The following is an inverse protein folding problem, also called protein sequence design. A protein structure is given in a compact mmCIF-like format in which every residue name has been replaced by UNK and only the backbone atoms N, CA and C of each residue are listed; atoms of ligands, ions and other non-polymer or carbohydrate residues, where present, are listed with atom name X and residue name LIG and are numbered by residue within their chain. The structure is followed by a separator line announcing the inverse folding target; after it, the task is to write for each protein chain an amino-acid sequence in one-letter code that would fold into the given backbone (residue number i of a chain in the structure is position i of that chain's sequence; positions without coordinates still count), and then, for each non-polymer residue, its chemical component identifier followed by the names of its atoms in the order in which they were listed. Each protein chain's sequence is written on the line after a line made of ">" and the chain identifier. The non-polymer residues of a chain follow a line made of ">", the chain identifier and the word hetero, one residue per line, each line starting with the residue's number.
data_IF_422888449400
#
_entry.id   IF_422888449400
#
_cell.length_a   1.000
_cell.length_b   1.000
_cell.length_c   1.000
_cell.angle_alpha   90.00
_cell.angle_beta   90.00
_cell.angle_gamma   90.00
#
_symmetry.space_group_name_H-M   'P 1'
#
loop_
_entity.id
_entity.type
_entity.pdbx_description
1 polymer ?
#
# COMPACT_ATOMS: atom_id res chain seq x y z
N UNK A 1 17.82 -38.66 -11.70
CA UNK A 1 16.89 -38.54 -10.50
C UNK A 1 17.51 -37.60 -9.62
N UNK A 2 17.15 -36.32 -10.39
CA UNK A 2 18.18 -35.23 -9.71
C UNK A 2 16.90 -34.29 -8.41
N UNK A 3 17.24 -34.61 -7.44
CA UNK A 3 16.74 -33.41 -6.45
C UNK A 3 17.02 -32.01 -6.47
N UNK A 4 15.81 -31.94 -6.63
CA UNK A 4 15.82 -30.01 -6.73
C UNK A 4 15.84 -29.48 -5.66
N UNK A 5 17.54 -29.00 -5.20
CA UNK A 5 17.58 -28.29 -4.23
C UNK A 5 17.18 -26.46 -4.05
N UNK A 6 15.81 -26.62 -3.51
CA UNK A 6 14.98 -25.59 -3.67
C UNK A 6 15.88 -24.63 -2.70
N UNK A 7 15.98 -23.91 -3.32
CA UNK A 7 16.67 -22.06 -2.70
C UNK A 7 15.70 -21.35 -1.88
N UNK A 8 15.62 -21.69 -0.43
CA UNK A 8 14.78 -21.00 -0.14
C UNK A 8 14.89 -19.54 -0.01
N UNK A 9 14.15 -19.18 -0.08
CA UNK A 9 14.10 -17.74 -0.12
C UNK A 9 14.88 -17.18 1.49
N UNK A 10 15.98 -16.92 1.34
CA UNK A 10 16.16 -16.14 2.59
C UNK A 10 15.62 -15.34 3.71
N UNK A 11 14.44 -15.79 4.75
CA UNK A 11 14.20 -15.16 5.61
C UNK A 11 14.52 -14.17 6.39
N UNK A 12 14.20 -12.84 5.63
CA UNK A 12 15.27 -11.69 6.64
C UNK A 12 15.07 -11.58 7.90
N UNK A 13 13.92 -11.44 8.54
CA UNK A 13 13.45 -11.90 10.21
C UNK A 13 14.66 -13.05 10.68
N UNK A 14 14.95 -14.18 10.16
CA UNK A 14 15.88 -15.13 10.14
C UNK A 14 17.12 -14.43 10.33
N UNK A 15 17.26 -14.28 8.96
CA UNK A 15 18.65 -13.03 9.45
C UNK A 15 19.16 -12.14 10.04
N UNK A 16 18.05 -11.11 10.38
CA UNK A 16 18.19 -10.02 11.31
C UNK A 16 18.44 -10.94 12.76
N UNK A 17 17.68 -11.60 12.96
CA UNK A 17 17.75 -12.54 14.57
C UNK A 17 19.39 -13.06 14.62
N UNK A 18 19.84 -13.42 13.27
CA UNK A 18 21.00 -13.95 13.69
C UNK A 18 22.30 -12.90 13.88
N UNK A 19 21.52 -11.69 13.43
CA UNK A 19 22.70 -10.05 13.46
C UNK A 19 22.85 -9.71 14.73
N UNK A 20 22.03 -10.08 15.85
CA UNK A 20 22.19 -9.75 17.02
C UNK A 20 23.58 -9.57 17.89
N UNK A 21 23.96 -9.01 17.80
CA UNK A 21 25.38 -8.39 18.34
C UNK A 21 25.69 -8.80 19.69
N UNK A 22 26.24 -10.61 19.36
CA UNK A 22 26.93 -11.05 20.34
C UNK A 22 28.89 -10.63 20.12
N UNK A 23 29.32 -9.75 20.92
CA UNK A 23 30.55 -9.28 20.53
C UNK A 23 32.09 -10.12 20.16
N UNK A 24 31.58 -11.18 20.31
CA UNK A 24 33.17 -12.15 20.44
C UNK A 24 33.31 -13.33 19.32
N UNK A 25 32.24 -13.86 18.42
CA UNK A 25 32.45 -14.70 17.48
C UNK A 25 32.61 -14.59 15.66
N UNK A 26 33.44 -14.53 15.21
CA UNK A 26 33.33 -14.94 13.41
C UNK A 26 33.35 -13.80 12.56
N UNK A 27 34.20 -12.64 12.72
CA UNK A 27 34.17 -11.13 12.05
C UNK A 27 34.09 -11.11 10.07
N UNK A 28 34.27 -12.58 9.86
CA UNK A 28 34.47 -12.75 8.33
C UNK A 28 33.37 -13.18 7.54
N UNK A 29 32.53 -14.17 7.63
CA UNK A 29 31.90 -14.72 7.09
C UNK A 29 30.43 -13.56 7.53
N UNK A 30 30.39 -13.08 8.13
CA UNK A 30 28.91 -12.21 9.02
C UNK A 30 28.82 -11.27 8.28
N UNK A 31 30.37 -10.88 7.49
CA UNK A 31 30.41 -9.11 6.93
C UNK A 31 30.08 -9.32 5.20
N UNK A 32 30.00 -10.59 4.48
CA UNK A 32 29.10 -10.72 3.28
C UNK A 32 27.80 -10.32 3.60
N UNK A 33 27.27 -11.58 4.02
CA UNK A 33 26.10 -11.06 4.11
C UNK A 33 25.13 -9.99 5.10
N UNK A 34 26.00 -9.64 5.74
CA UNK A 34 25.34 -7.92 6.14
C UNK A 34 25.31 -7.62 5.23
N UNK A 35 26.35 -7.25 4.37
CA UNK A 35 26.32 -6.19 3.57
C UNK A 35 25.44 -6.80 2.07
N UNK A 36 25.27 -8.04 2.04
CA UNK A 36 24.22 -8.36 1.08
C UNK A 36 22.69 -7.81 1.27
N UNK A 37 22.21 -7.78 2.69
CA UNK A 37 21.34 -7.05 3.46
C UNK A 37 21.36 -5.65 2.92
N UNK A 38 22.20 -4.73 3.75
CA UNK A 38 22.60 -3.94 3.22
C UNK A 38 22.38 -3.00 2.09
N UNK A 39 22.96 -4.04 1.38
CA UNK A 39 23.08 -3.69 -0.31
C UNK A 39 21.78 -4.08 -0.99
N UNK A 40 21.27 -4.62 -0.39
CA UNK A 40 19.64 -4.88 -1.16
C UNK A 40 18.81 -4.04 -0.21
N UNK A 41 19.20 -3.41 0.97
CA UNK A 41 18.17 -2.38 1.69
C UNK A 41 18.45 -1.27 0.72
N UNK A 42 20.09 -0.72 0.20
CA UNK A 42 20.39 0.49 0.11
C UNK A 42 19.47 0.49 -1.02
N UNK A 43 19.12 -0.70 -2.18
CA UNK A 43 18.85 -0.64 -3.37
C UNK A 43 16.94 0.06 -3.13
N UNK A 44 16.56 -0.39 -2.16
CA UNK A 44 15.28 -0.28 -1.98
C UNK A 44 14.74 1.07 -1.14
N UNK A 45 15.64 1.48 -0.28
CA UNK A 45 15.31 2.85 0.44
C UNK A 45 15.41 3.84 -0.93
N UNK A 46 14.95 4.54 -0.87
CA UNK A 46 15.04 5.73 -2.05
C UNK A 46 15.68 6.70 -1.48
N UNK A 47 15.67 6.98 -0.35
CA UNK A 47 16.99 7.68 -0.10
C UNK A 47 17.62 7.30 1.77
N UNK A 48 18.09 6.21 1.11
CA UNK A 48 18.96 6.10 2.61
C UNK A 48 20.16 7.22 2.86
N UNK A 49 19.47 8.18 3.74
CA UNK A 49 20.28 8.96 5.09
C UNK A 49 21.41 7.58 5.68
N UNK A 50 22.39 8.05 6.13
CA UNK A 50 23.47 7.00 6.67
C UNK A 50 23.39 7.78 8.39
N UNK A 51 22.24 8.52 8.41
CA UNK A 51 21.77 9.24 9.79
C UNK A 51 20.70 8.27 10.04
N UNK A 52 20.04 7.33 9.89
CA UNK A 52 19.10 6.63 9.91
C UNK A 52 19.41 5.18 9.89
N UNK A 53 20.59 4.92 9.33
CA UNK A 53 21.43 3.68 9.77
C UNK A 53 21.15 2.55 10.27
N UNK A 54 21.15 2.63 12.02
CA UNK A 54 20.62 1.98 13.01
C UNK A 54 19.54 1.88 13.01
N UNK A 55 18.87 2.86 12.60
CA UNK A 55 16.75 3.01 12.31
C UNK A 55 16.80 1.62 11.59
N UNK A 56 17.41 1.36 10.21
CA UNK A 56 17.09 0.33 9.00
C UNK A 56 17.39 -0.95 9.92
N UNK A 57 18.34 -1.01 10.56
CA UNK A 57 18.90 -2.30 11.62
C UNK A 57 18.20 -2.88 12.61
N UNK A 58 17.11 -2.09 12.98
CA UNK A 58 16.72 -2.25 13.91
C UNK A 58 14.95 -2.93 13.61
N UNK A 59 14.52 -2.37 12.40
CA UNK A 59 12.95 -1.92 12.01
C UNK A 59 12.94 -3.31 11.69
N UNK A 60 13.36 -4.49 11.47
CA UNK A 60 12.95 -5.95 10.87
C UNK A 60 12.21 -6.15 12.42
N UNK A 61 13.67 -6.48 13.15
CA UNK A 61 13.23 -6.69 14.93
C UNK A 61 11.88 -6.45 15.61
N UNK A 62 11.68 -5.03 15.12
CA UNK A 62 10.75 -4.19 15.95
C UNK A 62 9.31 -4.86 15.35
N UNK A 63 9.04 -5.15 13.48
CA UNK A 63 8.37 -5.68 13.11
C UNK A 63 8.02 -7.17 13.54
N UNK A 64 9.23 -7.91 13.35
CA UNK A 64 9.06 -8.81 14.29
C UNK A 64 8.52 -9.16 15.94
N UNK A 65 8.76 -8.14 16.65
CA UNK A 65 8.23 -8.03 17.86
C UNK A 65 6.29 -7.94 17.71
N UNK A 66 6.39 -6.67 17.28
CA UNK A 66 4.72 -6.49 16.97
C UNK A 66 3.99 -7.54 15.94
N UNK A 67 4.22 -8.37 15.26
CA UNK A 67 3.64 -9.70 14.72
C UNK A 67 3.67 -10.80 15.53
N UNK A 68 4.55 -10.86 16.19
CA UNK A 68 4.73 -11.90 17.13
C UNK A 68 3.83 -11.67 18.77
N UNK A 69 4.08 -10.67 19.18
CA UNK A 69 3.35 -10.29 20.66
C UNK A 69 1.98 -10.22 20.11
N UNK A 70 1.21 -9.51 19.26
CA UNK A 70 0.14 -9.31 18.72
C UNK A 70 -0.50 -9.87 17.84
N UNK A 71 -1.36 -10.78 17.80
CA UNK A 71 -2.02 -11.92 17.02
C UNK A 71 -2.73 -10.83 16.08
N UNK A 72 -3.74 -9.95 16.50
CA UNK A 72 -4.84 -8.88 15.72
C UNK A 72 -4.49 -7.59 15.14
N UNK A 73 -4.61 -7.21 13.76
CA UNK A 73 -4.52 -5.97 13.40
C UNK A 73 -4.89 -4.53 14.53
N UNK A 74 -5.66 -4.75 15.04
CA UNK A 74 -6.52 -3.74 15.88
C UNK A 74 -5.21 -3.27 17.14
N UNK A 75 -4.97 -4.87 17.77
CA UNK A 75 -3.93 -5.08 18.78
C UNK A 75 -2.69 -4.11 18.17
N UNK A 76 -2.08 -4.30 17.20
CA UNK A 76 -1.16 -3.96 16.83
C UNK A 76 -0.78 -1.84 16.41
N UNK A 77 -1.73 -2.07 15.84
CA UNK A 77 -2.47 -0.45 15.93
C UNK A 77 -2.46 0.36 17.44
N UNK A 78 -2.69 0.09 18.39
CA UNK A 78 -2.88 0.11 19.97
C UNK A 78 -1.55 0.58 20.40
N UNK A 79 -0.82 -0.83 20.09
CA UNK A 79 1.06 -0.92 20.27
C UNK A 79 1.87 0.19 19.63
N UNK A 80 1.50 0.33 18.65
CA UNK A 80 2.47 1.63 18.13
C UNK A 80 1.98 2.94 18.71
N UNK A 81 0.45 3.09 19.33
CA UNK A 81 0.21 4.10 19.42
C UNK A 81 0.63 4.54 20.65
N UNK A 82 1.14 3.74 21.72
CA UNK A 82 1.21 3.65 23.42
C UNK A 82 2.64 3.73 23.25
N UNK A 83 3.39 2.72 22.52
CA UNK A 83 4.61 2.82 22.64
C UNK A 83 6.20 3.29 21.61
N UNK A 84 6.42 4.37 22.09
CA UNK A 84 7.66 5.27 21.33
C UNK A 84 8.65 4.66 20.67
N UNK A 85 9.11 3.14 21.19
CA UNK A 85 9.85 2.49 20.53
C UNK A 85 9.75 2.43 18.92
N UNK A 86 8.21 2.35 18.47
CA UNK A 86 7.77 1.84 17.39
C UNK A 86 7.60 3.42 16.42
N UNK A 87 7.70 4.49 17.09
CA UNK A 87 7.80 5.35 16.63
C UNK A 87 9.14 6.10 16.31
N UNK A 88 9.60 5.50 14.84
CA UNK A 88 10.99 5.30 14.31
C UNK A 88 11.10 5.40 12.98
N UNK A 89 11.48 5.85 11.90
CA UNK A 89 11.65 6.38 10.67
C UNK A 89 11.99 5.25 9.63
N UNK A 90 13.12 4.12 10.13
CA UNK A 90 13.45 3.01 9.81
C UNK A 90 12.28 1.75 9.57
N UNK A 91 11.57 1.94 10.51
CA UNK A 91 10.66 1.15 11.05
C UNK A 91 8.93 1.39 10.25
N UNK A 92 9.12 2.80 9.95
CA UNK A 92 7.93 3.47 8.84
C UNK A 92 8.73 2.80 7.95
N UNK A 93 9.30 2.83 6.85
CA UNK A 93 9.57 2.48 5.80
C UNK A 93 9.81 1.15 5.32
N UNK A 94 10.12 0.36 6.30
CA UNK A 94 10.30 -0.96 6.54
C UNK A 94 8.80 -1.35 6.26
N UNK A 95 7.75 -1.00 7.02
CA UNK A 95 6.60 -1.31 6.81
C UNK A 95 5.71 -0.80 5.60
N UNK A 96 6.09 0.09 4.89
CA UNK A 96 5.63 0.87 3.50
C UNK A 96 6.07 -0.24 2.66
N UNK A 97 7.88 -0.47 2.42
CA UNK A 97 7.98 -1.57 1.67
C UNK A 97 7.77 -3.11 2.06
N UNK A 98 7.30 -3.45 2.90
CA UNK A 98 6.49 -4.63 3.31
C UNK A 98 4.88 -4.73 2.56
N UNK A 99 4.46 -3.42 2.59
CA UNK A 99 2.71 -2.93 1.89
C UNK A 99 3.21 -3.47 0.51
N UNK A 100 4.26 -2.49 -0.28
CA UNK A 100 4.54 -2.69 -1.53
C UNK A 100 4.42 -4.43 -2.07
N UNK A 101 5.49 -5.10 -1.11
CA UNK A 101 5.68 -6.40 -1.85
C UNK A 101 4.71 -7.34 -1.61
N UNK A 102 3.78 -7.23 -0.82
CA UNK A 102 2.40 -7.62 -0.22
C UNK A 102 1.66 -7.93 -1.54
N UNK A 103 1.36 -6.34 -2.17
CA UNK A 103 0.34 -6.52 -3.19
C UNK A 103 0.16 -7.60 -4.26
N UNK A 104 1.43 -8.25 -4.15
CA UNK A 104 1.32 -9.08 -5.30
C UNK A 104 0.55 -10.67 -4.81
N UNK A 105 0.54 -10.55 -3.59
CA UNK A 105 0.42 -11.86 -2.88
C UNK A 105 -1.11 -11.55 -2.03
N UNK A 106 -1.27 -10.81 -1.44
CA UNK A 106 -2.71 -10.16 -0.99
C UNK A 106 -2.86 -8.67 -0.62
N UNK A 107 -3.47 -8.34 -1.00
CA UNK A 107 -4.40 -7.09 -0.54
C UNK A 107 -4.51 -6.70 0.51
N UNK A 108 -4.99 -7.70 1.25
CA UNK A 108 -5.36 -7.10 2.94
C UNK A 108 -4.00 -7.41 3.24
N UNK A 109 -3.32 -7.49 3.04
CA UNK A 109 -2.12 -7.58 3.89
C UNK A 109 -1.11 -6.38 3.70
N UNK A 110 -1.70 -6.12 2.60
CA UNK A 110 -0.67 -4.82 1.93
C UNK A 110 -1.48 -4.02 2.60
N UNK A 111 -2.50 -3.73 2.79
CA UNK A 111 -3.75 -2.75 3.53
C UNK A 111 -3.14 -2.91 4.81
N UNK A 112 -2.88 -3.75 5.85
CA UNK A 112 -2.58 -3.83 7.05
C UNK A 112 -1.36 -3.27 7.44
N UNK A 113 0.28 -3.45 6.44
CA UNK A 113 1.01 -3.16 6.68
C UNK A 113 1.10 -1.35 6.44
N UNK A 114 0.35 -1.04 5.31
CA UNK A 114 0.10 0.68 4.74
C UNK A 114 -0.27 1.15 6.13
N UNK A 115 -1.36 0.64 6.39
CA UNK A 115 -1.73 1.49 7.84
C UNK A 115 -1.34 1.14 9.43
N UNK A 116 -0.24 0.12 9.30
CA UNK A 116 0.66 0.16 10.39
C UNK A 116 1.79 1.48 10.18
N UNK A 117 2.06 1.61 8.85
CA UNK A 117 2.74 2.68 8.33
C UNK A 117 2.26 4.10 8.71
N UNK A 118 1.13 3.82 8.08
CA UNK A 118 0.77 5.09 8.44
C UNK A 118 1.05 5.55 9.95
N UNK A 119 0.33 4.97 10.56
CA UNK A 119 0.04 5.15 12.07
C UNK A 119 1.90 6.11 12.66
N UNK A 120 2.86 4.69 12.43
CA UNK A 120 3.81 5.42 12.52
C UNK A 120 4.29 6.56 12.39
N UNK A 121 4.25 6.65 10.64
CA UNK A 121 4.33 8.18 10.26
C UNK A 121 3.63 9.37 10.93
N UNK A 122 2.63 9.56 11.08
CA UNK A 122 1.90 10.17 12.23
C UNK A 122 2.68 10.73 13.40
N UNK A 123 3.13 9.81 14.02
CA UNK A 123 3.44 9.48 15.49
C UNK A 123 4.93 9.97 15.27
N UNK A 124 6.09 10.23 14.24
CA UNK A 124 7.24 10.72 13.79
C UNK A 124 7.53 12.04 14.83
N UNK A 125 8.09 12.42 15.24
CA UNK A 125 8.61 13.99 15.77
C UNK A 125 9.11 14.67 14.93
N UNK A 126 8.74 15.38 14.20
CA UNK A 126 9.21 16.57 13.53
C UNK A 126 10.29 17.42 13.98
N UNK A 127 10.50 17.79 14.83
CA UNK A 127 11.68 17.94 16.20
C UNK A 127 13.08 16.84 16.07
N UNK A 128 12.80 15.53 16.11
CA UNK A 128 13.55 14.83 15.48
C UNK A 128 14.22 14.82 14.21
N UNK A 129 13.02 14.58 13.42
CA UNK A 129 12.87 14.23 12.10
C UNK A 129 12.62 15.19 11.46
N UNK A 130 13.87 16.63 10.38
CA UNK A 130 13.36 17.54 9.82
C UNK A 130 11.88 17.67 9.45
N UNK A 131 11.23 18.43 9.24
CA UNK A 131 9.85 18.94 9.46
C UNK A 131 9.56 18.34 8.31
N UNK A 132 9.91 18.72 6.95
CA UNK A 132 9.59 18.57 5.62
C UNK A 132 9.84 16.72 5.15
N UNK A 133 10.73 16.40 6.11
CA UNK A 133 10.54 14.57 5.47
C UNK A 133 9.64 14.09 6.23
N UNK A 134 9.73 14.67 7.43
CA UNK A 134 8.31 14.03 8.38
C UNK A 134 6.88 14.28 7.30
N UNK A 135 7.06 15.06 6.63
CA UNK A 135 5.58 15.64 6.04
C UNK A 135 5.77 14.60 4.62
N UNK A 136 7.00 14.69 3.97
CA UNK A 136 6.83 13.83 2.80
C UNK A 136 6.96 12.58 2.96
N UNK A 137 7.33 11.43 4.40
CA UNK A 137 7.06 10.64 4.63
C UNK A 137 5.50 10.22 5.00
N UNK A 138 5.12 10.93 5.58
CA UNK A 138 3.64 10.57 6.26
C UNK A 138 2.79 10.96 4.98
N UNK A 139 3.09 11.96 3.44
CA UNK A 139 2.56 11.78 2.09
C UNK A 139 2.50 10.47 2.01
N UNK A 140 3.45 9.78 2.10
CA UNK A 140 3.92 8.21 1.31
C UNK A 140 3.18 7.55 1.95
N UNK A 141 3.43 7.53 2.93
CA UNK A 141 2.67 6.30 3.75
C UNK A 141 0.92 6.46 3.68
N UNK A 142 0.57 7.64 3.49
CA UNK A 142 -1.13 8.14 2.86
C UNK A 142 -1.27 7.36 1.72
N UNK A 143 0.00 7.97 0.65
CA UNK A 143 -0.17 7.54 -0.78
C UNK A 143 -0.82 5.92 -0.94
N UNK A 144 0.34 5.29 -0.57
CA UNK A 144 0.67 3.86 -0.34
C UNK A 144 -0.98 3.15 0.29
N UNK A 145 -0.92 3.40 1.03
CA UNK A 145 -2.14 2.99 2.18
C UNK A 145 -3.75 3.20 0.86
N UNK A 146 -3.48 4.75 -0.03
CA UNK A 146 -4.80 4.90 -0.89
C UNK A 146 -4.70 3.65 -1.88
N UNK A 147 -3.60 3.39 -2.24
CA UNK A 147 -3.33 2.45 -3.31
C UNK A 147 -4.05 0.72 -2.95
N UNK A 148 -3.92 0.65 -1.46
CA UNK A 148 -4.08 -0.80 -1.14
C UNK A 148 -5.60 -0.41 -0.60
N UNK A 149 -5.68 0.34 0.02
CA UNK A 149 -7.70 0.21 -0.18
C UNK A 149 -8.44 0.33 -1.22
N UNK A 150 -7.87 0.93 -2.16
CA UNK A 150 -8.18 0.90 -3.66
C UNK A 150 -8.01 -0.32 -4.30
N UNK A 151 -7.37 -1.04 -4.28
CA UNK A 151 -6.98 -2.90 -4.95
C UNK A 151 -8.39 -3.32 -3.53
N UNK A 152 -8.63 -3.39 -2.49
CA UNK A 152 -9.85 -3.88 -2.07
C UNK A 152 -11.24 -3.43 -2.45
N UNK A 153 -11.21 -2.51 -3.20
CA UNK A 153 -12.50 -1.85 -3.61
C UNK A 153 -12.80 -1.10 -2.41
N UNK A 154 -12.30 -0.29 -1.58
CA UNK A 154 -12.66 0.38 -0.61
C UNK A 154 -12.41 1.69 -0.96
N UNK A 155 -13.15 2.09 -1.98
CA UNK A 155 -13.34 3.56 -2.78
C UNK A 155 -13.20 5.24 -2.26
N UNK A 156 -14.10 4.90 -1.56
CA UNK A 156 -14.31 5.83 -0.26
C UNK A 156 -13.24 6.36 0.88
N UNK A 157 -12.68 4.88 1.41
CA UNK A 157 -11.37 5.09 2.05
C UNK A 157 -9.70 5.53 1.31
N UNK A 158 -9.67 4.85 0.04
CA UNK A 158 -8.81 5.58 -0.87
C UNK A 158 -8.64 6.68 -1.42
N UNK A 159 -9.70 7.57 -1.53
CA UNK A 159 -10.09 9.01 -1.85
C UNK A 159 -9.96 9.61 -0.64
N UNK A 160 -10.39 9.34 0.69
CA UNK A 160 -9.59 10.13 1.97
C UNK A 160 -8.86 10.16 1.90
N UNK A 161 -7.87 8.91 2.15
CA UNK A 161 -6.33 8.58 1.99
C UNK A 161 -5.54 9.45 0.69
N UNK A 162 -6.18 9.45 -0.38
CA UNK A 162 -5.35 10.34 -1.18
C UNK A 162 -5.56 11.47 -0.90
N UNK A 163 -6.67 11.89 0.01
CA UNK A 163 -6.91 13.69 0.17
C UNK A 163 -5.90 13.76 1.19
N UNK A 164 -4.97 12.76 2.25
CA UNK A 164 -4.63 13.80 3.36
C UNK A 164 -3.28 12.99 2.94
N UNK A 165 -2.68 12.05 1.99
CA UNK A 165 -1.67 12.08 1.21
C UNK A 165 -1.04 14.09 0.50
N UNK A 166 -2.02 13.88 0.09
CA UNK A 166 -1.70 15.73 -0.74
C UNK A 166 -2.17 16.66 0.25
N UNK A 167 -2.33 16.38 1.10
CA UNK A 167 -2.20 17.66 2.04
C UNK A 167 -0.78 17.69 2.63
N UNK A 168 -0.40 16.66 3.37
CA UNK A 168 0.62 16.61 3.68
C UNK A 168 1.69 16.55 2.44
N UNK A 169 2.03 16.17 1.58
CA UNK A 169 2.57 16.58 0.17
C UNK A 169 2.96 18.11 0.15
N UNK A 170 2.07 18.95 0.10
CA UNK A 170 2.32 20.30 0.20
C UNK A 170 2.94 21.26 1.43
N UNK A 171 3.18 20.55 2.62
CA UNK A 171 3.91 20.73 3.52
C UNK A 171 5.42 20.55 3.28
N UNK A 172 5.76 18.83 2.80
CA UNK A 172 7.00 18.73 2.41
C UNK A 172 8.07 19.13 1.56
N UNK A 173 8.89 18.52 1.06
CA UNK A 173 9.90 18.99 0.10
C UNK A 173 9.59 19.32 -1.22
N UNK A 174 7.85 18.12 -1.52
CA UNK A 174 7.41 18.64 -3.07
C UNK A 174 8.03 17.83 -3.91
N UNK A 175 8.56 16.49 -3.72
CA UNK A 175 10.01 15.85 -4.43
C UNK A 175 8.70 15.53 -6.20
N UNK A 176 9.30 15.49 -6.98
CA UNK A 176 8.89 15.33 -8.20
C UNK A 176 8.75 13.52 -7.73
N UNK A 177 8.91 12.66 -7.16
CA UNK A 177 8.45 11.34 -7.02
C UNK A 177 7.70 11.20 -6.36
N UNK A 178 7.67 11.59 -5.09
CA UNK A 178 5.98 11.91 -4.25
C UNK A 178 4.71 12.37 -5.38
N UNK A 179 5.16 13.21 -6.40
CA UNK A 179 4.17 14.15 -7.27
C UNK A 179 3.58 13.04 -8.00
N UNK A 180 4.42 12.37 -8.29
CA UNK A 180 3.91 11.24 -9.34
C UNK A 180 3.41 9.97 -9.19
N UNK A 181 4.44 9.55 -7.89
CA UNK A 181 3.03 8.58 -7.24
C UNK A 181 1.31 9.05 -6.80
N UNK A 182 1.71 10.12 -6.02
CA UNK A 182 -0.23 10.87 -6.17
C UNK A 182 -0.78 11.14 -7.55
N UNK A 183 -0.10 11.39 -8.63
CA UNK A 183 -0.90 11.20 -9.90
C UNK A 183 -1.35 10.21 -10.13
N UNK A 184 -0.24 9.41 -10.20
CA UNK A 184 -0.50 7.83 -10.82
C UNK A 184 -1.79 7.13 -9.79
N UNK A 185 -1.75 7.42 -8.86
CA UNK A 185 -3.03 6.97 -7.69
C UNK A 185 -4.30 7.31 -8.02
N UNK A 186 -4.34 8.76 -7.82
CA UNK A 186 -5.18 9.65 -8.74
C UNK A 186 -6.22 9.21 -9.91
N UNK A 187 -5.17 8.88 -10.68
CA UNK A 187 -5.87 8.42 -12.22
C UNK A 187 -6.07 7.16 -12.33
N UNK A 188 -5.67 6.39 -11.25
CA UNK A 188 -6.09 5.04 -11.27
C UNK A 188 -7.54 4.67 -10.41
N UNK A 189 -7.55 5.74 -9.71
CA UNK A 189 -9.16 6.19 -8.99
C UNK A 189 -9.79 6.60 -10.14
N UNK A 190 -10.09 7.59 -10.56
CA UNK A 190 -10.64 8.35 -11.39
C UNK A 190 -10.98 7.12 -12.32
N UNK A 191 -10.34 6.54 -13.03
CA UNK A 191 -10.60 5.35 -13.87
C UNK A 191 -11.93 4.52 -13.70
N UNK A 192 -12.05 4.25 -12.29
CA UNK A 192 -13.54 3.12 -11.74
C UNK A 192 -14.57 3.94 -11.57
N UNK A 193 -14.38 5.31 -11.50
CA UNK A 193 -15.60 6.25 -11.27
C UNK A 193 -16.21 6.75 -12.59
N UNK A 194 -15.80 6.65 -13.55
CA UNK A 194 -16.20 6.85 -14.89
C UNK A 194 -16.59 5.37 -15.29
N UNK A 195 -16.22 4.05 -15.14
CA UNK A 195 -16.72 3.43 -15.39
C UNK A 195 -17.66 2.40 -15.04
N UNK A 196 -18.01 3.09 -13.41
CA UNK A 196 -19.10 2.67 -13.00
C UNK A 196 -20.75 3.62 -13.52
N UNK A 197 -19.87 4.72 -14.21
CA UNK A 197 -21.10 6.07 -15.10
C UNK A 197 -21.78 4.76 -16.31
N UNK A 198 -20.83 4.25 -16.24
CA UNK A 198 -21.05 3.86 -18.24
C UNK A 198 -21.91 2.62 -17.73
N UNK A 199 -21.82 1.94 -16.90
CA UNK A 199 -22.70 0.40 -16.57
C UNK A 199 -24.34 0.81 -16.53
N UNK A 200 -24.78 2.07 -16.47
CA UNK A 200 -26.15 2.12 -16.30
C UNK A 200 -27.03 3.16 -18.06
N UNK A 201 -26.14 2.88 -18.68
CA UNK A 201 -26.31 2.63 -20.04
C UNK A 201 -27.17 1.74 -20.82
N UNK A 202 -28.69 1.32 -21.03
CA UNK A 202 -29.13 0.08 -21.51
C UNK A 202 -28.96 0.32 -22.60
N UNK A 203 -28.09 -1.12 -23.42
CA UNK A 203 -28.21 -1.17 -24.65
C UNK A 203 -29.41 -1.66 -24.68
N UNK A 204 -30.32 -0.98 -24.98
CA UNK A 204 -31.48 -1.99 -26.14
C UNK A 204 -30.42 -3.00 -27.12
N UNK A 205 -30.86 -4.32 -26.98
CA UNK A 205 -30.21 -4.92 -28.09
C UNK A 205 -31.28 -4.62 -29.80
N UNK A 206 -30.37 -4.12 -30.48
CA UNK A 206 -30.74 -3.45 -31.65
C UNK A 206 -30.99 -4.86 -32.54
N UNK A 207 -32.25 -5.31 -32.62
CA UNK A 207 -32.57 -6.74 -33.20
C UNK A 207 -33.91 -6.88 -32.84
N UNK A 208 -35.19 -6.42 -32.31
CA UNK A 208 -36.90 -6.83 -32.10
C UNK A 208 -37.14 -6.29 -33.36
N UNK A 209 -37.69 -6.93 -34.18
CA UNK A 209 -39.03 -6.25 -35.12
C UNK A 209 -40.07 -5.48 -34.48
N UNK A 210 -40.26 -4.59 -34.96
CA UNK A 210 -41.90 -3.98 -34.74
C UNK A 210 -42.77 -4.49 -34.98
N UNK A 211 -43.66 -4.53 -33.92
CA UNK A 211 -45.04 -5.33 -34.11
C UNK A 211 -45.91 -4.35 -35.36
N UNK A 212 -46.15 -5.02 -36.40
CA UNK A 212 -46.94 -4.46 -37.18
C UNK A 212 -48.69 -4.31 -36.89
N UNK A 213 -48.98 -2.97 -36.51
CA UNK A 213 -50.02 -2.62 -36.00
C UNK A 213 -50.98 -2.98 -37.66
N UNK A 214 -51.51 -4.28 -37.60
CA UNK A 214 -52.60 -4.41 -38.46
C UNK A 214 -53.73 -3.93 -38.18
N UNK A 215 -54.41 -2.68 -39.01
CA UNK A 215 -55.70 -2.46 -39.02
C UNK A 215 -56.74 -3.16 -39.12
N UNK A 216 -57.68 -3.19 -38.25
CA UNK A 216 -58.62 -4.15 -38.59
C UNK A 216 -59.77 -3.31 -39.45
N UNK A 217 -60.00 -2.77 -40.51
CA UNK A 217 -61.17 -2.17 -41.02
C UNK A 217 -62.12 -2.63 -41.60
N UNK A 218 -63.09 -3.15 -40.97
CA UNK A 218 -64.52 -3.71 -41.18
C UNK A 218 -65.73 -2.33 -42.05
N UNK A 219 -65.34 -2.43 -43.33
CA UNK A 219 -66.34 -0.89 -43.49
C UNK A 219 -67.71 -1.89 -44.68
N UNK A 220 -68.44 -1.73 -44.58
CA UNK A 220 -69.79 -1.98 -45.31
C UNK A 220 -70.53 -3.63 -44.94
N UNK A 221 -71.84 -3.43 -44.35
CA UNK A 221 -73.26 -3.56 -45.20
C UNK A 221 -74.19 -3.41 -43.95
N UNK A 222 -75.11 -2.30 -44.73
CA UNK A 222 -76.55 -2.50 -44.43
C UNK A 222 -77.58 -1.66 -43.41
N UNK A 223 -77.87 -0.84 -43.94
CA UNK A 223 -79.48 -0.74 -44.10
C UNK A 223 -79.98 0.40 -44.66
N UNK A 224 -80.64 -0.19 -45.80
CA UNK A 224 -81.47 1.08 -46.59
C UNK A 224 -83.16 0.40 -46.50
N UNK A 225 -83.99 0.90 -46.06
CA UNK A 225 -85.21 0.64 -45.87
C UNK A 225 -85.62 0.67 -44.72
#
# INVERSE_FOLDING_TARGET
>A
MTDGDSKGALNPLKLAATLHWHPDDGVAARNIESKRVLDYWLVQLEHFDSIFAPEYLEAPALLGELLIEEAEHADRLVRIQEDDRFHHWGLCQHLLAESERAVAASAVLSRDFSELGVVVAMHLDPGHYHLSWTEDIRAKAWCIHADACRRLNLGGEALAALGEAIKHARKGTASAELAARIEKTEMSLSRRTDGRRWNGGGRLPVGAPLPIRVADDPSSHSRVS
#
